data_IF_291684218531
#
_entry.id   IF_291684218531
#
_cell.length_a   1.000
_cell.length_b   1.000
_cell.length_c   1.000
_cell.angle_alpha   90.00
_cell.angle_beta   90.00
_cell.angle_gamma   90.00
#
_symmetry.space_group_name_H-M   'P 1'
#
loop_
_entity.id
_entity.type
_entity.pdbx_description
1 polymer ?
#
# COMPACT_ATOMS: atom_id res chain seq x y z
N UNK A 1 6.34 -7.46 -20.18
CA UNK A 1 5.04 -7.50 -19.54
C UNK A 1 4.04 -5.97 -19.85
N UNK A 2 3.15 -6.50 -20.32
CA UNK A 2 2.00 -5.49 -21.09
C UNK A 2 0.46 -5.87 -20.53
N UNK A 3 -0.17 -5.14 -20.14
CA UNK A 3 -1.21 -5.12 -19.93
C UNK A 3 -2.34 -3.45 -20.17
N UNK A 4 -3.27 -3.28 -20.23
CA UNK A 4 -4.33 -2.35 -20.05
C UNK A 4 -5.62 -2.54 -19.03
N UNK A 5 -5.78 -1.60 -18.51
CA UNK A 5 -6.74 -1.52 -17.77
C UNK A 5 -7.52 0.05 -17.87
N UNK A 6 -8.18 -0.23 -16.78
CA UNK A 6 -9.39 1.54 -16.36
C UNK A 6 -8.52 2.08 -15.39
N UNK A 7 -8.44 3.33 -16.19
CA UNK A 7 -7.11 4.53 -15.39
C UNK A 7 -7.70 5.08 -14.27
N UNK A 8 -8.79 5.17 -13.90
CA UNK A 8 -9.36 5.75 -12.88
C UNK A 8 -9.38 4.77 -11.44
N UNK A 9 -9.57 3.60 -11.86
CA UNK A 9 -9.28 2.05 -10.81
C UNK A 9 -8.01 1.99 -10.58
N UNK A 10 -7.13 1.75 -12.20
CA UNK A 10 -5.88 1.80 -12.00
C UNK A 10 -5.27 2.91 -10.35
N UNK A 11 -5.29 4.01 -11.22
CA UNK A 11 -5.16 5.43 -10.15
C UNK A 11 -5.21 5.48 -8.68
N UNK A 12 -6.43 4.87 -8.60
CA UNK A 12 -7.16 4.86 -7.05
C UNK A 12 -6.20 3.48 -6.13
N UNK A 13 -5.72 2.58 -6.72
CA UNK A 13 -4.83 1.24 -6.62
C UNK A 13 -3.45 1.61 -6.33
N UNK A 14 -2.69 2.61 -7.29
CA UNK A 14 -1.76 3.15 -7.53
C UNK A 14 -1.84 4.12 -5.70
N UNK A 15 -2.57 4.57 -5.72
CA UNK A 15 -2.92 5.68 -4.45
C UNK A 15 -2.74 5.11 -3.57
N UNK A 16 -3.60 4.20 -3.58
CA UNK A 16 -3.69 3.34 -2.27
C UNK A 16 -2.06 2.99 -1.77
N UNK A 17 -1.00 2.72 -3.11
CA UNK A 17 -0.17 1.60 -2.38
C UNK A 17 0.85 2.73 -2.20
N UNK A 18 0.79 4.14 -2.92
CA UNK A 18 1.83 5.11 -2.53
C UNK A 18 1.93 5.77 -1.26
N UNK A 19 1.00 5.42 -0.49
CA UNK A 19 0.88 5.79 0.80
C UNK A 19 1.67 5.06 1.69
N UNK A 20 2.69 4.16 1.45
CA UNK A 20 3.66 3.85 2.68
C UNK A 20 4.83 4.00 2.22
N UNK A 21 5.33 4.98 0.60
CA UNK A 21 6.28 5.16 -0.22
C UNK A 21 6.33 6.54 0.45
N UNK A 22 8.35 6.93 1.12
CA UNK A 22 8.71 7.58 1.71
C UNK A 22 8.98 8.74 0.46
N UNK A 23 8.88 10.16 0.56
CA UNK A 23 9.44 11.36 -0.54
C UNK A 23 11.56 11.01 -0.38
N UNK A 24 11.99 10.82 0.80
CA UNK A 24 13.23 10.82 1.39
C UNK A 24 13.97 9.04 1.43
N UNK A 25 13.06 8.08 0.45
CA UNK A 25 13.86 7.06 0.99
C UNK A 25 15.34 6.61 0.69
N UNK A 26 16.39 6.65 1.50
CA UNK A 26 17.91 6.02 1.57
C UNK A 26 17.85 4.82 0.06
N UNK A 27 16.75 4.02 -0.13
CA UNK A 27 16.95 3.03 -1.16
C UNK A 27 16.13 3.55 -2.40
N UNK A 28 16.77 3.56 -3.60
CA UNK A 28 15.91 4.20 -4.83
C UNK A 28 14.93 3.58 -4.90
N UNK A 29 15.14 1.92 -5.46
CA UNK A 29 13.62 1.46 -5.75
C UNK A 29 12.43 1.32 -4.73
N UNK A 30 12.59 1.72 -3.24
CA UNK A 30 11.61 2.32 -2.45
C UNK A 30 10.92 3.41 -2.19
N UNK A 31 11.91 4.14 -3.68
CA UNK A 31 10.72 5.56 -4.02
C UNK A 31 9.58 5.32 -4.91
N UNK A 32 9.67 3.53 -6.09
CA UNK A 32 9.05 3.50 -6.28
C UNK A 32 7.75 2.76 -6.02
N UNK A 33 6.97 2.37 -7.44
CA UNK A 33 5.70 1.18 -6.76
C UNK A 33 6.20 0.03 -7.68
N UNK A 34 6.64 -0.93 -7.06
CA UNK A 34 7.03 -2.22 -7.25
C UNK A 34 5.46 -2.70 -8.10
N UNK A 35 5.57 -3.21 -9.75
CA UNK A 35 4.30 -3.83 -10.57
C UNK A 35 4.85 -5.03 -10.80
N UNK A 36 3.81 -5.86 -9.88
CA UNK A 36 4.09 -7.72 -10.53
C UNK A 36 3.20 -7.75 -11.17
N UNK A 37 3.15 -8.22 -12.59
CA UNK A 37 2.42 -8.89 -13.88
C UNK A 37 2.12 -10.37 -13.53
N UNK A 38 1.17 -11.17 -13.02
CA UNK A 38 1.04 -12.61 -13.66
C UNK A 38 -0.09 -12.46 -14.36
N UNK A 39 -0.38 -14.03 -14.79
CA UNK A 39 -0.95 -14.24 -15.96
C UNK A 39 -2.41 -13.54 -15.71
N UNK A 40 -2.82 -13.67 -14.35
CA UNK A 40 -4.51 -13.70 -13.50
C UNK A 40 -4.49 -12.59 -12.75
N UNK A 41 -3.36 -11.82 -12.68
CA UNK A 41 -3.27 -10.65 -11.70
C UNK A 41 -2.26 -9.62 -11.47
N UNK A 42 -2.50 -8.45 -11.55
CA UNK A 42 -1.38 -7.12 -10.98
C UNK A 42 -1.20 -7.18 -9.77
N UNK A 43 0.14 -7.61 -9.18
CA UNK A 43 0.63 -7.03 -7.52
C UNK A 43 1.28 -5.29 -7.47
N UNK A 44 0.79 -4.83 -6.48
CA UNK A 44 1.18 -3.24 -6.63
C UNK A 44 1.46 -3.45 -4.80
N UNK A 45 2.73 -3.09 -5.09
CA UNK A 45 3.56 -3.11 -3.68
C UNK A 45 4.35 -1.62 -3.47
N UNK A 46 4.01 -0.82 -2.36
CA UNK A 46 4.81 0.26 -2.10
C UNK A 46 5.40 0.02 -0.70
N UNK A 47 6.66 0.76 0.21
CA UNK A 47 7.00 0.42 1.13
C UNK A 47 8.21 1.81 1.36
N UNK A 48 8.47 1.81 2.61
CA UNK A 48 9.44 2.79 2.65
C UNK A 48 10.47 2.07 4.10
N UNK A 49 10.19 1.12 4.50
CA UNK A 49 11.36 -0.36 4.71
C UNK A 49 10.16 -0.28 6.88
N UNK A 50 9.56 0.71 6.93
CA UNK A 50 8.50 0.67 8.32
C UNK A 50 7.31 0.03 8.08
N UNK A 51 6.89 0.68 6.85
CA UNK A 51 5.36 0.64 6.56
C UNK A 51 5.22 -0.23 4.48
N UNK A 52 4.37 -1.35 4.59
CA UNK A 52 4.48 -1.90 3.52
C UNK A 52 2.59 -2.26 2.94
N UNK A 53 2.51 -1.37 1.63
CA UNK A 53 0.98 -1.82 1.48
C UNK A 53 0.75 -2.40 0.14
N UNK A 54 0.32 -3.55 0.20
CA UNK A 54 0.31 -4.46 -1.23
C UNK A 54 -1.19 -4.41 -1.54
N UNK A 55 -1.53 -4.10 -2.76
CA UNK A 55 -2.89 -4.45 -3.61
C UNK A 55 -3.06 -5.11 -4.51
N UNK A 56 -4.06 -6.25 -4.44
CA UNK A 56 -4.07 -7.12 -5.64
C UNK A 56 -5.06 -6.71 -6.69
N UNK A 57 -5.14 -6.19 -7.94
CA UNK A 57 -5.80 -6.49 -8.74
C UNK A 57 -6.10 -7.52 -9.78
N UNK A 58 -7.07 -8.37 -9.52
CA UNK A 58 -7.96 -9.01 -10.44
C UNK A 58 -9.10 -9.03 -11.26
N UNK A 59 -8.59 -9.75 -12.38
CA UNK A 59 -9.86 -9.09 -13.71
C UNK A 59 -11.48 -9.09 -13.27
N UNK A 60 -11.50 -7.83 -13.77
CA UNK A 60 -13.45 -7.56 -13.24
C UNK A 60 -13.88 -6.48 -14.28
N UNK A 61 -15.50 -6.93 -14.15
CA UNK A 61 -15.89 -5.83 -14.94
C UNK A 61 -15.82 -4.26 -14.47
N UNK A 62 -15.16 -3.96 -13.35
CA UNK A 62 -15.05 -2.44 -12.97
C UNK A 62 -13.44 -2.35 -13.72
N UNK A 63 -12.83 -2.53 -13.50
CA UNK A 63 -11.39 -2.38 -13.95
C UNK A 63 -11.22 -2.84 -15.61
N UNK A 64 -11.88 -3.99 -15.87
CA UNK A 64 -11.49 -3.76 -17.59
C UNK A 64 -9.98 -4.47 -17.62
N UNK A 65 -9.15 -5.32 -16.90
CA UNK A 65 -7.61 -5.41 -17.04
C UNK A 65 -7.79 -6.73 -17.75
N UNK A 66 -7.23 -6.44 -18.71
CA UNK A 66 -6.48 -7.28 -19.72
C UNK A 66 -5.04 -6.95 -20.26
N UNK A 67 -4.55 -8.29 -19.69
CA UNK A 67 -2.83 -9.29 -19.55
C UNK A 67 -2.70 -9.84 -20.88
N UNK A 68 -1.13 -8.94 -21.44
CA UNK A 68 -1.17 -9.18 -22.70
C UNK A 68 0.49 -10.30 -22.57
N UNK A 69 1.06 -9.78 -21.19
CA UNK A 69 2.65 -10.14 -20.75
C UNK A 69 2.57 -10.09 -19.15
N UNK A 70 3.39 -11.07 -19.06
CA UNK A 70 3.54 -11.00 -17.53
C UNK A 70 4.98 -10.49 -17.41
N UNK A 71 5.31 -9.70 -16.28
CA UNK A 71 6.66 -9.05 -15.68
C UNK A 71 6.83 -8.06 -15.03
N UNK A 72 7.68 -7.90 -14.31
CA UNK A 72 8.10 -6.93 -13.19
C UNK A 72 8.98 -5.93 -13.47
N UNK A 73 8.34 -4.70 -12.86
CA UNK A 73 9.12 -4.02 -12.72
C UNK A 73 8.70 -2.21 -12.03
N UNK A 74 9.78 -1.55 -11.20
CA UNK A 74 9.39 -0.82 -10.37
C UNK A 74 9.85 0.78 -10.73
N UNK A 75 8.92 1.59 -10.73
CA UNK A 75 8.41 2.95 -11.33
C UNK A 75 8.12 3.93 -10.35
N UNK A 76 9.01 4.90 -10.50
CA UNK A 76 8.96 6.45 -9.66
C UNK A 76 7.63 6.23 -9.17
N UNK A 77 7.15 6.17 -7.98
CA UNK A 77 5.76 6.47 -7.88
C UNK A 77 5.07 8.32 -8.20
N UNK A 78 5.62 8.71 -7.97
CA UNK A 78 5.28 10.67 -8.39
C UNK A 78 5.23 10.75 -9.40
N UNK A 79 5.56 9.80 -10.65
CA UNK A 79 5.50 10.07 -11.75
C UNK A 79 4.62 10.04 -12.46
N UNK A 80 4.63 7.87 -11.90
CA UNK A 80 3.54 6.91 -12.05
C UNK A 80 2.03 8.01 -11.71
N UNK A 81 1.84 8.79 -10.86
CA UNK A 81 0.49 9.10 -10.25
C UNK A 81 0.54 9.91 -11.14
N UNK A 82 1.32 11.25 -10.96
CA UNK A 82 1.10 12.09 -12.09
C UNK A 82 0.42 12.11 -13.33
N UNK A 83 1.39 10.76 -14.45
CA UNK A 83 0.94 10.37 -15.29
C UNK A 83 -0.55 10.00 -15.74
N UNK A 84 -0.97 9.09 -14.62
CA UNK A 84 -2.13 8.37 -14.54
C UNK A 84 -3.61 9.23 -14.36
N UNK A 85 -2.76 10.14 -13.57
CA UNK A 85 -4.03 11.19 -12.75
C UNK A 85 -4.36 12.12 -14.13
N UNK A 86 -3.61 12.57 -15.00
CA UNK A 86 -3.56 13.97 -15.92
C UNK A 86 -3.83 13.71 -17.62
N UNK A 87 -3.68 11.86 -17.93
CA UNK A 87 -4.20 11.19 -18.93
C UNK A 87 -5.10 11.22 -18.76
N UNK A 88 -6.12 12.12 -20.22
CA UNK A 88 -7.39 12.16 -20.46
C UNK A 88 -8.15 10.76 -21.58
N UNK A 89 -8.07 9.90 -20.37
CA UNK A 89 -8.79 8.59 -21.30
C UNK A 89 -9.46 7.38 -20.35
N UNK A 90 -9.79 6.69 -20.69
CA UNK A 90 -11.05 5.58 -19.95
C UNK A 90 -9.86 4.75 -19.44
N UNK A 91 -9.12 4.09 -20.25
CA UNK A 91 -8.57 2.92 -20.13
C UNK A 91 -7.15 3.11 -20.72
N UNK A 92 -6.09 3.06 -20.04
CA UNK A 92 -4.66 3.32 -19.99
C UNK A 92 -3.71 1.62 -20.03
N UNK A 93 -2.57 1.85 -21.02
CA UNK A 93 -1.81 0.79 -21.08
C UNK A 93 -0.43 1.06 -20.81
N UNK A 94 0.56 0.13 -19.97
CA UNK A 94 1.59 -0.43 -19.79
C UNK A 94 2.61 -1.23 -20.60
N UNK A 95 3.25 -0.84 -21.27
CA UNK A 95 4.19 -1.87 -21.50
C UNK A 95 5.67 -1.80 -21.14
N UNK A 96 6.62 -2.59 -21.05
CA UNK A 96 7.74 -2.96 -21.19
C UNK A 96 8.39 -3.26 -22.46
N UNK A 97 8.98 -1.95 -23.13
CA UNK A 97 9.37 -1.95 -24.27
C UNK A 97 10.60 -2.71 -24.32
N UNK A 98 11.46 -2.92 -23.44
CA UNK A 98 13.01 -2.65 -23.18
C UNK A 98 12.96 -3.11 -21.35
N UNK A 99 14.72 -3.49 -21.64
CA UNK A 99 14.91 -3.37 -20.01
C UNK A 99 14.12 -3.15 -18.69
N UNK A 100 14.24 -1.43 -19.23
CA UNK A 100 14.00 -1.17 -17.89
C UNK A 100 12.75 0.39 -19.02
N UNK A 101 12.86 0.63 -20.05
CA UNK A 101 12.16 1.54 -20.44
C UNK A 101 10.41 0.89 -20.11
N UNK A 102 9.60 1.72 -19.63
CA UNK A 102 8.20 1.92 -19.37
C UNK A 102 7.60 2.59 -20.61
N UNK A 103 6.76 2.07 -20.86
CA UNK A 103 5.67 2.92 -22.28
C UNK A 103 4.48 2.93 -21.22
N UNK A 104 3.55 4.26 -20.97
CA UNK A 104 2.11 4.80 -20.63
C UNK A 104 1.69 5.16 -21.85
N UNK A 105 0.39 4.23 -22.64
CA UNK A 105 0.10 4.83 -23.41
C UNK A 105 -1.56 4.93 -23.26
N UNK A 106 -2.11 5.62 -24.20
CA UNK A 106 -3.59 5.99 -24.66
C UNK A 106 -3.71 6.50 -25.68
N UNK A 107 -5.21 6.46 -26.34
CA UNK A 107 -5.27 7.58 -28.05
C UNK A 107 -5.15 8.76 -27.77
N UNK A 108 -4.66 9.19 -26.81
CA UNK A 108 -4.64 10.34 -26.60
C UNK A 108 -3.93 11.13 -26.49
N UNK A 109 -2.36 10.22 -26.26
CA UNK A 109 -1.14 10.09 -25.67
C UNK A 109 -0.08 9.57 -25.15
N UNK A 110 1.15 9.38 -25.06
CA UNK A 110 2.29 8.48 -24.86
C UNK A 110 3.23 9.19 -24.03
N UNK A 111 3.33 8.40 -22.70
CA UNK A 111 4.90 8.71 -22.12
C UNK A 111 5.95 7.31 -22.06
N UNK A 112 6.99 7.74 -21.77
CA UNK A 112 8.22 7.00 -21.61
C UNK A 112 8.72 6.75 -20.26
N UNK A 113 8.97 5.86 -18.99
CA UNK A 113 9.68 5.98 -17.95
C UNK A 113 10.80 5.14 -18.31
N UNK A 114 11.25 5.52 -17.24
CA UNK A 114 12.86 4.59 -16.79
C UNK A 114 11.87 4.13 -15.88
N UNK A 115 11.68 2.44 -15.77
CA UNK A 115 11.95 2.01 -14.51
C UNK A 115 13.23 1.17 -13.73
N UNK A 116 12.58 0.84 -12.96
CA UNK A 116 14.36 0.07 -11.84
C UNK A 116 13.56 -1.74 -12.31
N UNK A 117 14.75 -2.70 -12.03
CA UNK A 117 14.57 -3.98 -11.96
C UNK A 117 13.77 -3.91 -10.78
N UNK A 118 13.16 -5.10 -10.70
CA UNK A 118 12.22 -5.59 -9.43
C UNK A 118 12.93 -6.57 -9.05
N UNK A 119 14.11 -7.02 -8.85
CA UNK A 119 15.26 -7.87 -8.22
C UNK A 119 15.77 -6.89 -6.97
N UNK A 120 15.49 -5.31 -7.31
CA UNK A 120 16.28 -4.48 -6.33
C UNK A 120 15.45 -3.75 -5.80
N UNK A 121 14.14 -4.14 -5.43
CA UNK A 121 13.35 -4.07 -4.81
C UNK A 121 13.18 -4.82 -3.27
N UNK A 122 13.14 -5.01 -2.09
CA UNK A 122 13.05 -5.94 -1.06
C UNK A 122 12.31 -6.73 -0.85
N UNK A 123 12.78 -7.82 -0.69
CA UNK A 123 11.91 -9.12 -0.52
C UNK A 123 10.94 -8.59 1.10
N UNK A 124 9.46 -8.41 1.17
CA UNK A 124 8.65 -7.76 2.07
C UNK A 124 7.80 -8.81 2.29
N UNK A 125 7.68 -9.38 3.99
CA UNK A 125 6.58 -10.99 4.19
C UNK A 125 5.54 -10.16 4.34
N UNK A 126 4.75 -10.64 3.48
CA UNK A 126 3.16 -10.08 3.48
C UNK A 126 2.43 -11.35 4.24
N UNK A 127 2.84 -12.15 4.68
CA UNK A 127 2.38 -13.83 5.42
C UNK A 127 1.82 -13.42 6.51
N UNK A 128 0.46 -13.54 7.72
CA UNK A 128 -0.56 -13.24 8.32
C UNK A 128 -0.29 -14.37 9.46
N UNK A 129 -0.19 -13.92 10.71
CA UNK A 129 0.29 -14.54 11.82
C UNK A 129 -0.90 -15.42 12.53
N UNK A 130 -0.77 -16.30 12.71
CA UNK A 130 -1.77 -17.74 13.05
C UNK A 130 -3.11 -16.68 13.96
N UNK A 131 -1.86 -15.95 14.91
CA UNK A 131 -3.37 -15.51 15.87
C UNK A 131 -3.91 -13.81 15.22
N UNK A 132 -4.82 -14.31 15.57
CA UNK A 132 -5.82 -12.60 14.96
C UNK A 132 -6.56 -12.89 15.71
N UNK A 133 -7.60 -11.58 15.62
CA UNK A 133 -8.76 -11.25 16.11
C UNK A 133 -9.29 -9.97 14.98
N UNK A 134 -10.68 -10.02 14.99
CA UNK A 134 -11.64 -8.93 14.48
C UNK A 134 -12.08 -8.00 14.60
N UNK A 135 -12.13 -6.82 14.15
CA UNK A 135 -12.56 -5.59 14.92
C UNK A 135 -13.26 -4.83 13.38
N UNK A 136 -14.22 -3.85 13.96
CA UNK A 136 -14.51 -3.31 12.53
C UNK A 136 -14.13 -2.20 12.31
N UNK A 137 -14.10 -1.88 10.85
CA UNK A 137 -13.02 -0.94 10.43
C UNK A 137 -13.55 0.86 11.39
N UNK A 138 -14.60 1.19 11.38
CA UNK A 138 -14.65 2.18 12.21
C UNK A 138 -14.08 1.85 13.73
N UNK A 139 -14.37 0.82 14.33
CA UNK A 139 -13.49 0.97 15.50
C UNK A 139 -12.32 1.13 15.40
N UNK A 140 -11.49 0.83 14.32
CA UNK A 140 -9.77 1.17 14.51
C UNK A 140 -9.78 2.13 13.91
N UNK A 141 -10.79 3.10 13.35
CA UNK A 141 -10.33 4.51 12.85
C UNK A 141 -10.91 5.28 13.94
N UNK A 142 -11.66 5.28 15.12
CA UNK A 142 -11.71 5.10 16.70
C UNK A 142 -10.64 5.49 17.25
N UNK A 143 -10.14 4.07 17.68
CA UNK A 143 -8.79 4.40 18.77
C UNK A 143 -7.88 5.07 17.97
N UNK A 144 -7.57 4.94 16.57
CA UNK A 144 -6.38 5.61 15.84
C UNK A 144 -6.77 7.17 16.82
N UNK A 145 -7.94 8.07 16.59
CA UNK A 145 -8.60 9.05 16.15
C UNK A 145 -8.37 9.18 18.05
N UNK A 146 -9.28 9.17 18.86
CA UNK A 146 -8.68 9.19 19.95
C UNK A 146 -7.51 8.93 20.98
N UNK A 147 -6.76 8.07 20.58
CA UNK A 147 -4.93 7.76 21.51
C UNK A 147 -4.10 8.39 20.38
N UNK A 148 -3.74 8.29 19.31
CA UNK A 148 -2.58 8.96 18.79
C UNK A 148 -2.29 9.93 19.11
N UNK A 149 -3.10 11.08 19.27
CA UNK A 149 -3.09 12.26 19.30
C UNK A 149 -2.07 13.05 20.78
N UNK A 150 -1.97 11.82 21.71
CA UNK A 150 -1.57 11.54 23.19
C UNK A 150 -0.02 11.20 22.73
N UNK A 151 0.31 10.36 21.54
CA UNK A 151 1.54 10.01 21.52
C UNK A 151 2.91 11.14 21.51
N UNK A 152 3.97 10.52 22.01
CA UNK A 152 4.82 11.50 21.60
C UNK A 152 5.56 12.01 20.11
N UNK A 153 5.97 12.45 19.95
CA UNK A 153 6.67 13.26 18.58
C UNK A 153 8.13 13.11 18.95
N UNK A 154 8.95 12.86 20.24
CA UNK A 154 10.17 12.73 20.32
C UNK A 154 10.82 11.37 20.61
N UNK A 155 11.95 11.37 19.73
CA UNK A 155 12.41 10.17 19.33
C UNK A 155 13.68 9.69 20.58
N UNK A 156 13.61 10.42 21.67
CA UNK A 156 14.23 10.15 22.84
C UNK A 156 13.68 9.23 23.44
N UNK A 157 12.32 8.61 23.56
CA UNK A 157 11.77 7.87 23.87
C UNK A 157 10.88 6.96 23.05
N UNK A 158 11.18 6.16 22.05
CA UNK A 158 10.23 5.81 20.68
C UNK A 158 9.47 4.98 21.18
N UNK A 159 8.95 4.16 22.11
CA UNK A 159 8.45 3.37 22.44
C UNK A 159 7.04 4.39 22.91
N UNK A 160 7.44 5.52 22.97
CA UNK A 160 5.66 6.63 23.19
C UNK A 160 5.45 7.05 21.90
N UNK A 161 6.27 6.92 20.88
CA UNK A 161 5.60 7.31 19.58
C UNK A 161 4.29 6.35 19.01
N UNK A 162 4.34 5.32 19.43
CA UNK A 162 3.45 4.69 19.09
C UNK A 162 2.24 4.32 20.39
N UNK A 163 0.50 3.97 19.36
CA UNK A 163 -0.34 3.32 20.43
C UNK A 163 0.20 2.27 20.94
N UNK A 164 -0.33 1.93 22.11
CA UNK A 164 -0.13 0.57 22.78
C UNK A 164 -1.53 -0.19 22.84
N UNK A 165 -1.78 -1.29 21.82
CA UNK A 165 -2.41 -2.30 21.61
C UNK A 165 -2.42 -3.64 22.55
N UNK A 166 -3.22 -3.67 23.44
CA UNK A 166 -3.53 -4.50 24.61
C UNK A 166 -4.75 -5.16 24.32
N UNK A 167 -4.99 -6.58 23.91
CA UNK A 167 -5.50 -7.92 24.33
C UNK A 167 -5.44 -8.70 25.18
N UNK A 168 -6.61 -8.78 26.44
CA UNK A 168 -6.35 -9.50 27.76
C UNK A 168 -8.04 -9.82 27.95
N UNK A 169 -8.81 -10.72 28.70
CA UNK A 169 -9.98 -11.05 28.79
C UNK A 169 -11.31 -10.55 28.03
N UNK A 170 -11.17 -10.36 27.01
CA UNK A 170 -11.93 -10.40 25.67
C UNK A 170 -12.31 -8.44 25.70
N UNK A 171 -11.08 -8.21 26.01
CA UNK A 171 -11.04 -6.59 25.84
C UNK A 171 -9.85 -6.17 25.03
N UNK A 172 -10.23 -5.77 24.19
CA UNK A 172 -8.93 -4.39 23.52
C UNK A 172 -8.81 -3.14 24.64
N UNK A 173 -7.31 -2.70 24.86
CA UNK A 173 -7.25 -2.02 25.76
C UNK A 173 -6.24 -1.03 24.34
N UNK A 174 -6.45 0.26 24.25
CA UNK A 174 -5.79 1.16 23.22
C UNK A 174 -5.40 2.07 23.84
N UNK A 175 -3.96 2.21 24.12
CA UNK A 175 -3.54 3.93 24.91
C UNK A 175 -1.98 4.32 24.37
N UNK A 176 -2.64 6.15 24.13
CA UNK A 176 -1.54 6.60 24.01
C UNK A 176 -1.05 7.61 24.66
N UNK A 177 0.30 7.93 25.39
CA UNK A 177 0.83 8.98 26.23
C UNK A 177 2.67 9.20 25.55
N UNK A 178 2.35 10.69 25.80
CA UNK A 178 3.69 11.67 26.01
C UNK A 178 4.27 11.95 27.25
N UNK A 179 3.83 11.04 28.39
CA UNK A 179 4.49 11.21 29.55
C UNK A 179 3.90 12.93 30.36
N UNK A 180 2.74 13.58 29.58
CA UNK A 180 2.11 14.64 30.00
C UNK A 180 0.42 14.23 30.02
N UNK A 181 0.17 14.04 28.92
CA UNK A 181 -1.00 13.54 28.76
C UNK A 181 -1.14 11.96 28.88
N UNK A 182 -2.66 11.31 28.51
CA UNK A 182 -2.84 9.66 28.17
C UNK A 182 -4.35 10.05 27.80
N UNK A 183 -4.41 9.57 26.58
CA UNK A 183 -5.53 9.20 26.32
C UNK A 183 -6.37 7.33 26.05
N UNK A 184 -7.15 6.78 26.24
CA UNK A 184 -7.34 5.62 26.18
C UNK A 184 -8.49 5.12 25.82
N UNK A 185 -8.80 4.08 25.18
CA UNK A 185 -10.08 3.26 24.11
C UNK A 185 -9.85 1.99 24.83
N UNK A 186 -11.04 1.72 25.35
CA UNK A 186 -11.55 -0.05 25.57
C UNK A 186 -12.90 -0.61 25.03
N UNK A 187 -12.30 -1.81 24.32
CA UNK A 187 -14.01 -1.95 23.25
C UNK A 187 -13.74 -3.55 23.27
N UNK A 188 -14.95 -3.97 23.88
CA UNK A 188 -14.79 -5.40 23.53
C UNK A 188 -14.08 -6.45 22.40
N UNK A 189 -13.85 -6.99 22.95
CA UNK A 189 -13.29 -8.16 22.07
C UNK A 189 -14.04 -9.42 21.57
N UNK A 190 -14.93 -9.84 20.63
CA UNK A 190 -15.62 -10.62 20.16
C UNK A 190 -14.53 -11.95 19.13
N UNK A 191 -13.75 -12.77 20.43
CA UNK A 191 -12.87 -13.78 20.13
C UNK A 191 -14.12 -14.76 19.36
N UNK A 192 -13.71 -14.57 17.99
CA UNK A 192 -14.34 -16.01 17.02
C UNK A 192 -13.46 -16.92 17.59
N UNK A 193 -13.82 -18.05 18.59
CA UNK A 193 -13.34 -19.16 18.64
C UNK A 193 -13.35 -20.54 17.47
N UNK A 194 -13.90 -20.00 16.70
CA UNK A 194 -13.58 -21.02 15.19
C UNK A 194 -12.43 -21.11 14.27
N UNK A 195 -11.25 -20.80 15.08
CA UNK A 195 -10.11 -21.21 13.71
C UNK A 195 -9.36 -21.99 14.90
N UNK A 196 -9.61 -23.34 14.86
CA UNK A 196 -8.45 -24.40 15.13
C UNK A 196 -8.72 -25.45 14.08
#
# INVERSE_FOLDING_TARGET
>A
MHFSIDRKYFYEKLSVVSRAISVFSPLPALSGICIDVKSDQIILTGSDSNVSIRSTIVRGELNQLDIDSTGSIVIESKYLLEIIRKMDCTMVELELVDYSLVRISSDNGQFNLNGIQSNEYPNIDFSQPTNSFELKSKDLKDIVSQTSFACSDKDTRPVLNGVNFKASNNTLYCSGTDSYRLARKVLPLQINHDSI
#
